data_IF_585492846168
#
_entry.id   IF_585492846168
#
_cell.length_a   1.000
_cell.length_b   1.000
_cell.length_c   1.000
_cell.angle_alpha   90.00
_cell.angle_beta   90.00
_cell.angle_gamma   90.00
#
_symmetry.space_group_name_H-M   'P 1'
#
loop_
_entity.id
_entity.type
_entity.pdbx_description
1 polymer ?
#
# COMPACT_ATOMS: atom_id res chain seq x y z
N UNK A 1 21.30 19.32 -15.88
CA UNK A 1 21.52 18.63 -14.92
C UNK A 1 20.76 19.60 -13.28
N UNK A 2 20.87 20.36 -13.03
CA UNK A 2 20.58 21.14 -11.69
C UNK A 2 19.60 21.30 -12.21
N UNK A 3 18.45 21.84 -13.52
CA UNK A 3 16.87 21.77 -13.19
C UNK A 3 16.48 21.09 -13.28
N UNK A 4 16.98 19.73 -13.64
CA UNK A 4 15.85 18.25 -13.14
C UNK A 4 16.50 17.99 -11.98
N UNK A 5 17.37 18.37 -11.31
CA UNK A 5 17.69 17.49 -9.88
C UNK A 5 16.44 18.35 -8.86
N UNK A 6 16.33 19.94 -9.60
CA UNK A 6 15.59 20.90 -8.60
C UNK A 6 14.14 20.50 -8.88
N UNK A 7 13.64 20.28 -10.27
CA UNK A 7 11.91 19.52 -10.96
C UNK A 7 12.02 18.44 -9.78
N UNK A 8 12.59 17.48 -9.92
CA UNK A 8 12.45 15.98 -8.63
C UNK A 8 12.35 16.42 -7.20
N UNK A 9 12.90 17.20 -6.90
CA UNK A 9 12.99 17.50 -5.53
C UNK A 9 11.42 18.25 -5.21
N UNK A 10 10.94 18.96 -6.63
CA UNK A 10 9.23 19.81 -6.33
C UNK A 10 8.60 19.19 -6.38
N UNK A 11 8.59 18.21 -7.05
CA UNK A 11 7.59 16.60 -7.36
C UNK A 11 7.94 15.96 -6.55
N UNK A 12 8.88 15.42 -5.95
CA UNK A 12 8.66 14.78 -4.29
C UNK A 12 8.35 15.54 -3.14
N UNK A 13 8.45 16.73 -2.76
CA UNK A 13 7.90 17.55 -2.08
C UNK A 13 6.36 17.53 -2.33
N UNK A 14 5.69 17.71 -3.61
CA UNK A 14 4.59 17.77 -3.70
C UNK A 14 3.61 16.63 -3.58
N UNK A 15 4.17 15.16 -4.10
CA UNK A 15 3.95 13.42 -2.95
C UNK A 15 4.07 13.61 -2.08
N UNK A 16 4.74 14.27 -1.31
CA UNK A 16 4.35 14.02 0.42
C UNK A 16 3.68 14.89 0.84
N UNK A 17 3.76 16.13 0.39
CA UNK A 17 2.82 17.08 0.93
C UNK A 17 1.11 16.64 0.21
N UNK A 18 0.64 16.25 -1.10
CA UNK A 18 -0.48 15.78 -1.21
C UNK A 18 -0.72 14.18 -0.31
N UNK A 19 -0.09 13.43 0.17
CA UNK A 19 -0.24 12.39 1.06
C UNK A 19 -1.00 12.80 2.61
N UNK A 20 -0.16 13.68 2.89
CA UNK A 20 -0.69 14.64 3.90
C UNK A 20 -1.68 15.39 4.03
N UNK A 21 -1.87 15.82 3.12
CA UNK A 21 -3.55 16.49 2.49
C UNK A 21 -4.48 15.72 2.69
N UNK A 22 -4.46 14.03 2.25
CA UNK A 22 -5.16 13.29 2.03
C UNK A 22 -5.46 12.56 3.27
N UNK A 23 -4.85 12.59 3.99
CA UNK A 23 -4.61 12.46 5.71
C UNK A 23 -5.39 13.59 6.33
N UNK A 24 -5.11 14.80 6.31
CA UNK A 24 -5.96 15.51 6.94
C UNK A 24 -7.81 16.16 6.22
N UNK A 25 -7.98 16.18 5.20
CA UNK A 25 -8.47 16.23 4.43
C UNK A 25 -9.79 14.92 3.52
N UNK A 26 -8.97 13.99 3.27
CA UNK A 26 -9.69 13.29 2.76
C UNK A 26 -9.81 13.12 0.73
N UNK A 27 -10.13 11.97 0.15
CA UNK A 27 -10.36 12.45 -1.28
C UNK A 27 -11.30 13.52 -1.55
N UNK A 28 -12.16 13.61 -0.93
CA UNK A 28 -13.07 14.46 -1.64
C UNK A 28 -12.68 16.10 -1.35
N UNK A 29 -11.90 16.20 -0.26
CA UNK A 29 -11.71 17.73 0.10
C UNK A 29 -10.27 17.72 -0.47
N UNK A 30 -9.57 16.90 -0.95
CA UNK A 30 -8.80 17.38 -1.45
C UNK A 30 -8.26 18.26 -2.76
N UNK A 31 -7.08 19.42 -1.94
CA UNK A 31 -7.11 20.78 -2.71
C UNK A 31 -5.29 20.25 -3.08
N UNK A 32 -5.00 20.49 -4.00
CA UNK A 32 -4.04 20.59 -5.17
C UNK A 32 -3.04 22.17 -4.57
N UNK A 33 -3.75 23.50 -3.90
CA UNK A 33 -3.52 24.65 -3.37
C UNK A 33 -2.45 24.30 -2.13
N UNK A 34 -3.15 23.62 -1.29
CA UNK A 34 -3.22 23.21 0.28
C UNK A 34 -1.72 22.74 -0.11
N UNK A 35 -1.79 21.56 -0.67
CA UNK A 35 -0.51 20.31 -0.98
C UNK A 35 0.37 21.58 -1.07
N UNK A 36 0.42 22.70 -2.57
CA UNK A 36 1.56 23.34 -3.03
C UNK A 36 1.90 24.32 -1.94
N UNK A 37 1.29 24.95 -1.05
CA UNK A 37 1.38 25.44 0.16
C UNK A 37 2.18 25.11 1.08
N UNK A 38 1.22 23.62 1.18
CA UNK A 38 2.16 22.55 2.42
C UNK A 38 3.88 21.97 1.97
N UNK A 39 3.30 22.05 0.37
CA UNK A 39 4.96 21.78 0.24
C UNK A 39 6.00 23.06 -0.32
N UNK A 40 5.77 23.98 -0.01
CA UNK A 40 6.39 25.59 0.38
C UNK A 40 7.01 25.82 -1.30
N UNK A 41 6.02 25.55 -2.47
CA UNK A 41 6.22 25.52 -4.05
C UNK A 41 4.96 26.79 -3.88
N UNK A 42 4.98 27.28 -5.63
CA UNK A 42 4.08 28.15 -6.07
C UNK A 42 2.85 27.55 -5.90
N UNK A 43 1.55 28.08 -5.84
CA UNK A 43 0.28 27.86 -6.22
C UNK A 43 0.18 27.16 -7.80
N UNK A 44 0.68 27.11 -8.77
CA UNK A 44 1.33 27.16 -10.26
C UNK A 44 1.53 25.30 -10.76
N UNK A 45 3.20 25.38 -9.19
CA UNK A 45 3.77 24.03 -9.44
C UNK A 45 2.95 22.71 -9.80
N UNK A 46 1.94 22.61 -9.18
CA UNK A 46 0.85 21.07 -8.91
C UNK A 46 0.60 20.82 -10.79
N UNK A 47 0.45 21.75 -11.02
CA UNK A 47 0.04 22.10 -12.66
C UNK A 47 1.12 21.60 -13.60
N UNK A 48 2.46 21.98 -13.08
CA UNK A 48 3.40 21.96 -14.01
C UNK A 48 3.96 19.86 -13.95
N UNK A 49 3.58 19.46 -12.95
CA UNK A 49 3.94 18.14 -12.84
C UNK A 49 2.77 17.12 -12.76
N UNK A 50 1.98 17.46 -12.26
CA UNK A 50 0.14 16.45 -12.76
C UNK A 50 -0.55 16.83 -13.37
N UNK A 51 -1.22 16.58 -14.32
CA UNK A 51 -2.36 17.13 -15.12
C UNK A 51 -3.38 17.79 -14.93
N UNK A 52 -3.64 16.76 -13.60
CA UNK A 52 -5.14 16.99 -13.13
C UNK A 52 -4.72 16.40 -11.42
N UNK A 53 -6.15 16.41 -10.87
CA UNK A 53 -6.57 15.81 -9.46
C UNK A 53 -5.87 14.78 -9.56
N UNK A 54 -6.56 13.98 -10.58
CA UNK A 54 -6.44 12.09 -10.49
C UNK A 54 -5.62 11.99 -11.22
N UNK A 55 -4.30 12.42 -11.55
CA UNK A 55 -3.36 12.00 -12.05
C UNK A 55 -2.31 12.51 -10.59
N UNK A 56 -2.49 13.06 -9.67
CA UNK A 56 -1.63 13.58 -8.96
C UNK A 56 -1.84 12.39 -8.24
N UNK A 57 -3.14 12.33 -7.29
CA UNK A 57 -3.74 10.91 -6.65
C UNK A 57 -2.94 9.61 -6.61
N UNK A 58 -3.17 9.01 -8.07
CA UNK A 58 -2.73 8.01 -9.14
C UNK A 58 -0.57 8.29 -8.60
N UNK A 59 -0.19 9.46 -8.95
CA UNK A 59 1.07 9.36 -8.41
C UNK A 59 1.86 9.20 -6.87
N UNK A 60 0.69 9.32 -6.18
CA UNK A 60 0.96 9.68 -4.99
C UNK A 60 0.97 7.78 -4.48
N UNK A 61 -0.41 7.35 -4.96
CA UNK A 61 -0.18 5.50 -4.69
C UNK A 61 0.73 5.15 -5.13
N UNK A 62 1.53 5.59 -6.43
CA UNK A 62 2.27 4.54 -6.78
C UNK A 62 3.60 5.08 -5.70
N UNK A 63 3.73 5.99 -6.08
CA UNK A 63 4.77 6.27 -4.56
C UNK A 63 5.01 5.36 -3.09
N UNK A 64 3.56 5.48 -2.97
CA UNK A 64 3.67 4.62 -1.69
C UNK A 64 3.72 3.00 -2.08
N UNK A 65 3.22 2.54 -3.66
CA UNK A 65 3.23 1.47 -3.72
C UNK A 65 5.01 1.42 -3.90
N UNK A 66 5.70 1.82 -4.94
CA UNK A 66 7.22 2.04 -4.98
C UNK A 66 7.96 1.12 -3.41
N UNK A 67 7.58 1.76 -2.36
CA UNK A 67 7.78 1.56 -0.78
C UNK A 67 7.96 0.34 -0.61
N UNK A 68 6.29 -0.42 -0.53
CA UNK A 68 5.99 -1.86 -0.90
C UNK A 68 6.96 -2.56 -1.71
N UNK A 69 7.10 -2.51 -2.78
CA UNK A 69 7.59 -2.76 -3.59
C UNK A 69 9.39 -3.53 -3.31
N UNK A 70 10.08 -2.88 -2.69
CA UNK A 70 11.07 -2.52 -2.40
C UNK A 70 11.10 -3.92 -1.53
N UNK A 71 10.42 -3.68 -0.53
CA UNK A 71 9.97 -5.01 0.94
C UNK A 71 9.46 -6.28 0.25
N UNK A 72 8.85 -6.44 -1.14
CA UNK A 72 8.06 -7.66 -1.49
C UNK A 72 8.78 -8.07 -2.41
N UNK A 73 10.09 -7.32 -3.13
CA UNK A 73 10.89 -8.44 -3.79
C UNK A 73 12.05 -8.86 -3.09
N UNK A 74 12.04 -8.45 -2.09
CA UNK A 74 13.09 -9.01 -1.32
C UNK A 74 12.55 -10.01 -0.57
N UNK A 75 10.90 -10.64 0.34
CA UNK A 75 10.26 -11.55 0.57
C UNK A 75 10.37 -12.70 -0.46
N UNK A 76 9.77 -11.88 -1.86
CA UNK A 76 9.87 -13.04 -3.12
C UNK A 76 11.64 -13.84 -3.52
N UNK A 77 12.89 -12.95 -3.41
CA UNK A 77 14.34 -13.48 -3.44
C UNK A 77 14.32 -14.77 -2.23
N UNK A 78 13.88 -14.42 -1.09
CA UNK A 78 14.17 -15.08 -0.24
C UNK A 78 13.17 -16.24 0.05
N UNK A 79 12.04 -16.27 -0.38
CA UNK A 79 11.08 -17.54 0.18
C UNK A 79 10.67 -17.88 -1.28
N UNK A 80 11.29 -17.54 -2.76
CA UNK A 80 10.62 -18.15 -4.07
C UNK A 80 10.32 -19.47 -4.29
N UNK A 81 11.41 -20.49 -3.33
CA UNK A 81 11.22 -21.62 -3.32
C UNK A 81 10.49 -22.73 -2.14
N UNK A 82 9.49 -21.93 -1.87
CA UNK A 82 8.19 -22.70 -0.79
C UNK A 82 7.55 -21.02 -0.95
N UNK A 83 6.22 -21.78 -1.65
CA UNK A 83 5.03 -21.09 -2.08
C UNK A 83 4.48 -20.42 -0.50
N UNK A 84 4.29 -21.79 0.32
CA UNK A 84 3.41 -21.41 1.59
C UNK A 84 4.23 -20.50 2.85
N UNK A 85 5.41 -20.52 2.53
CA UNK A 85 6.15 -19.42 3.46
C UNK A 85 6.24 -18.20 2.84
N UNK A 86 5.84 -18.06 1.52
CA UNK A 86 6.18 -16.78 0.41
C UNK A 86 5.05 -16.14 0.42
N UNK A 87 3.01 -16.96 0.59
CA UNK A 87 1.75 -16.45 0.59
C UNK A 87 2.20 -15.52 2.23
N UNK A 88 2.70 -16.69 3.27
CA UNK A 88 2.40 -16.42 4.23
C UNK A 88 3.69 -15.16 4.63
N UNK A 89 4.54 -14.40 4.59
CA UNK A 89 5.52 -13.58 5.23
C UNK A 89 5.06 -12.14 4.14
N UNK A 90 4.58 -12.58 2.81
CA UNK A 90 4.34 -11.14 2.14
C UNK A 90 3.03 -11.02 2.45
N UNK A 91 2.01 -11.63 3.00
CA UNK A 91 0.77 -11.61 4.04
C UNK A 91 1.03 -10.60 5.31
N UNK A 92 2.20 -11.22 6.25
CA UNK A 92 2.25 -10.95 7.74
C UNK A 92 3.09 -8.91 7.61
N UNK A 93 4.06 -8.71 6.72
CA UNK A 93 4.97 -7.68 5.78
C UNK A 93 3.94 -6.43 5.51
N UNK A 94 2.88 -7.21 5.11
CA UNK A 94 1.66 -6.17 4.35
C UNK A 94 1.20 -5.36 5.23
N UNK A 95 0.96 -6.26 6.75
CA UNK A 95 -0.13 -5.55 7.67
C UNK A 95 0.84 -4.86 8.08
N UNK A 96 2.38 -5.29 8.74
CA UNK A 96 3.51 -4.64 9.08
C UNK A 96 3.89 -3.19 8.99
N UNK A 97 4.37 -3.44 7.32
CA UNK A 97 3.97 -2.27 6.40
C UNK A 97 3.03 -1.44 6.86
N UNK A 98 1.54 -1.27 6.81
CA UNK A 98 0.32 -0.44 7.15
C UNK A 98 0.69 -0.18 8.43
N UNK A 99 1.27 -0.80 9.60
CA UNK A 99 1.23 -0.16 10.72
C UNK A 99 2.39 0.43 10.65
N UNK A 100 3.32 0.14 10.23
CA UNK A 100 4.64 1.16 10.49
C UNK A 100 4.22 2.64 9.72
N UNK A 101 3.44 2.34 8.54
CA UNK A 101 3.20 3.97 7.49
C UNK A 101 2.46 4.45 7.98
N UNK A 102 2.33 4.74 9.24
CA UNK A 102 0.67 5.13 9.67
C UNK A 102 0.37 6.14 8.51
N UNK A 103 1.63 7.55 8.33
CA UNK A 103 0.77 8.20 6.94
C UNK A 103 0.51 8.14 6.02
N UNK A 104 0.40 6.75 5.92
CA UNK A 104 0.09 6.11 4.20
C UNK A 104 -1.80 5.71 4.18
N UNK A 105 -1.86 5.84 5.95
CA UNK A 105 -3.23 4.75 5.71
C UNK A 105 -4.70 5.47 5.01
N UNK A 106 -4.64 7.06 4.96
CA UNK A 106 -5.29 7.51 3.62
C UNK A 106 -5.11 7.13 2.41
N UNK A 107 -4.02 6.66 1.96
CA UNK A 107 -3.76 6.22 0.35
C UNK A 107 -4.22 4.62 0.90
N UNK A 108 -4.00 3.75 1.59
CA UNK A 108 -4.19 2.49 1.61
C UNK A 108 -5.77 2.56 1.56
N UNK A 109 -6.77 3.10 2.81
CA UNK A 109 -7.69 3.22 2.45
C UNK A 109 -8.60 3.33 0.72
N UNK A 110 -8.14 4.74 0.65
CA UNK A 110 -8.28 5.37 -1.26
C UNK A 110 -8.03 3.83 -1.91
N UNK A 111 -6.88 3.27 -1.66
CA UNK A 111 -6.81 2.24 -2.93
C UNK A 111 -7.80 1.58 -3.02
N UNK A 112 -8.01 1.16 -1.85
CA UNK A 112 -9.12 -0.15 -1.51
C UNK A 112 -10.46 0.34 -1.93
N UNK A 113 -10.80 1.48 -2.07
CA UNK A 113 -12.27 2.21 -2.73
C UNK A 113 -12.75 2.00 -3.86
N UNK A 114 -10.91 2.65 -4.41
CA UNK A 114 -10.98 3.73 -5.50
C UNK A 114 -10.94 2.84 -6.61
N UNK A 115 -10.75 1.34 -6.51
CA UNK A 115 -10.38 0.75 -7.82
C UNK A 115 -8.66 1.06 -8.21
N UNK A 116 -8.19 1.29 -7.29
CA UNK A 116 -6.62 1.07 -7.23
C UNK A 116 -6.09 0.32 -6.25
N UNK A 117 -7.08 -0.75 -5.25
CA UNK A 117 -6.86 -1.49 -4.31
C UNK A 117 -5.27 -2.60 -4.62
N UNK A 118 -5.33 -3.14 -6.04
CA UNK A 118 -4.30 -4.30 -6.50
C UNK A 118 -3.21 -3.74 -7.04
N UNK A 119 -2.97 -2.61 -6.95
CA UNK A 119 -1.77 -2.16 -6.86
C UNK A 119 -0.99 -1.94 -5.47
N UNK A 120 -1.25 -2.19 -4.65
CA UNK A 120 -0.46 -2.25 -3.00
C UNK A 120 -0.49 -3.77 -2.69
N UNK A 121 -1.96 -4.26 -3.32
CA UNK A 121 -2.02 -6.10 -2.92
C UNK A 121 -1.61 -6.94 -3.70
N UNK A 122 -0.63 -6.07 -4.53
CA UNK A 122 -0.19 -7.36 -6.20
C UNK A 122 0.58 -8.59 -5.96
N UNK A 123 1.83 -8.08 -5.44
CA UNK A 123 2.54 -9.56 -4.84
C UNK A 123 2.09 -10.02 -3.41
N UNK A 124 1.42 -9.80 -2.90
CA UNK A 124 0.74 -10.71 -2.10
C UNK A 124 -0.39 -11.57 -2.54
N UNK A 125 -1.07 -10.85 -3.52
CA UNK A 125 -1.98 -11.23 -3.90
C UNK A 125 -1.73 -12.43 -4.98
N UNK A 126 -0.23 -12.19 -5.82
CA UNK A 126 0.38 -13.39 -6.08
C UNK A 126 1.49 -14.57 -5.76
N UNK A 127 1.85 -14.13 -4.68
CA UNK A 127 1.77 -15.49 -3.85
C UNK A 127 1.02 -16.14 -3.50
N UNK A 128 0.04 -15.46 -3.25
CA UNK A 128 -1.21 -16.62 -2.94
C UNK A 128 -1.92 -17.20 -3.67
N UNK A 129 -2.12 -17.14 -4.75
CA UNK A 129 -2.18 -18.11 -6.07
C UNK A 129 -1.50 -18.73 -6.50
N UNK A 130 0.43 -18.46 -6.04
CA UNK A 130 1.06 -19.39 -6.68
C UNK A 130 1.36 -20.37 -5.71
N UNK A 131 0.67 -20.20 -4.18
CA UNK A 131 0.06 -21.16 -3.07
C UNK A 131 -0.73 -22.18 -3.82
N UNK A 132 -1.75 -21.93 -3.82
CA UNK A 132 -3.11 -21.95 -4.26
C UNK A 132 -3.06 -23.16 -5.62
N UNK A 133 -2.09 -22.75 -6.73
CA UNK A 133 -1.89 -23.25 -7.37
C UNK A 133 -0.66 -24.65 -7.30
N UNK A 134 0.20 -24.12 -6.22
CA UNK A 134 0.69 -25.58 -5.76
C UNK A 134 0.15 -27.06 -5.16
N UNK A 135 -0.71 -25.91 -4.26
CA UNK A 135 -1.86 -26.81 -3.70
C UNK A 135 -3.09 -27.85 -4.36
N UNK A 136 -3.28 -27.09 -5.75
CA UNK A 136 -4.37 -27.60 -6.44
C UNK A 136 -5.65 -27.21 -5.71
N UNK A 137 -5.73 -25.94 -5.04
CA UNK A 137 -6.54 -25.53 -5.06
C UNK A 137 -7.39 -24.81 -5.93
N UNK A 138 -9.11 -24.53 -6.11
CA UNK A 138 -9.46 -24.26 -6.81
C UNK A 138 -9.58 -23.00 -7.32
N UNK A 139 -9.60 -21.96 -8.41
CA UNK A 139 -9.71 -20.63 -8.06
C UNK A 139 -10.79 -19.96 -7.55
N UNK A 140 -12.12 -20.66 -7.33
CA UNK A 140 -12.94 -20.20 -6.75
C UNK A 140 -12.53 -20.04 -5.02
N UNK A 141 -11.74 -21.32 -4.72
CA UNK A 141 -11.05 -20.85 -3.14
C UNK A 141 -10.29 -20.37 -3.02
N UNK A 142 -9.55 -19.93 -3.78
CA UNK A 142 -8.33 -18.88 -3.78
C UNK A 142 -9.04 -17.63 -4.16
N UNK A 143 -9.74 -17.40 -4.70
CA UNK A 143 -10.20 -15.90 -4.83
C UNK A 143 -10.72 -15.67 -3.24
N UNK A 144 -11.46 -16.38 -2.77
CA UNK A 144 -11.76 -17.04 -1.81
C UNK A 144 -11.04 -16.22 -0.40
N UNK A 145 -9.60 -17.31 -0.61
CA UNK A 145 -8.74 -16.91 0.30
C UNK A 145 -8.03 -15.44 0.35
N UNK A 146 -7.81 -14.90 -1.03
CA UNK A 146 -7.37 -13.46 -1.62
C UNK A 146 -8.47 -12.72 -0.17
N UNK A 147 -9.48 -12.67 -0.86
CA UNK A 147 -10.64 -11.94 -0.14
C UNK A 147 -10.33 -12.02 1.45
N UNK A 148 -10.28 -13.08 2.27
CA UNK A 148 -10.06 -13.62 3.50
C UNK A 148 -9.12 -12.61 3.83
N UNK A 149 -7.62 -13.25 3.58
CA UNK A 149 -6.44 -12.11 3.99
C UNK A 149 -6.64 -10.74 3.53
N UNK A 150 -6.88 -10.44 3.13
CA UNK A 150 -7.29 -8.85 2.66
C UNK A 150 -8.26 -8.28 4.00
N UNK A 151 -9.32 -8.81 3.75
CA UNK A 151 -10.51 -8.47 4.64
C UNK A 151 -9.60 -8.61 6.22
N UNK A 152 -9.05 -9.51 6.86
CA UNK A 152 -8.45 -9.38 7.62
C UNK A 152 -7.20 -8.35 7.60
N UNK A 153 -6.43 -8.90 7.24
CA UNK A 153 -5.52 -7.13 6.74
C UNK A 153 -6.01 -5.45 7.39
N UNK A 154 -7.04 -5.56 6.17
CA UNK A 154 -8.03 -4.41 6.68
C UNK A 154 -8.93 -4.42 8.51
N UNK A 155 -9.17 -5.46 8.79
CA UNK A 155 -10.27 -5.28 9.72
C UNK A 155 -9.02 -5.71 11.34
N UNK A 156 -7.95 -5.92 10.93
CA UNK A 156 -6.59 -5.62 11.75
C UNK A 156 -6.26 -4.09 12.18
N UNK A 157 -6.15 -3.41 11.04
CA UNK A 157 -5.87 -1.99 10.68
C UNK A 157 -7.27 -1.11 11.67
N UNK A 158 -8.27 -1.69 11.25
CA UNK A 158 -9.65 -0.82 12.02
C UNK A 158 -9.39 -0.94 13.64
N UNK A 159 -9.21 -2.28 13.80
CA UNK A 159 -9.35 -2.92 15.30
C UNK A 159 -7.91 -2.29 16.19
N UNK A 160 -6.65 -1.98 15.43
CA UNK A 160 -5.58 -1.60 15.65
C UNK A 160 -5.62 -0.58 16.85
N UNK A 161 -5.61 -0.88 18.08
CA UNK A 161 -5.66 0.14 19.29
C UNK A 161 -4.21 0.40 19.50
N UNK A 162 -3.91 0.59 20.77
CA UNK A 162 -2.20 0.78 21.23
C UNK A 162 -1.48 -0.63 21.20
N UNK A 163 -2.22 -1.67 21.25
CA UNK A 163 -1.59 -2.68 21.52
C UNK A 163 -1.16 -3.99 20.08
N UNK A 164 -0.30 -2.75 19.11
CA UNK A 164 0.15 -3.76 18.08
C UNK A 164 0.63 -4.84 18.00
N UNK A 165 1.09 -5.21 19.40
CA UNK A 165 1.62 -6.94 19.64
C UNK A 165 0.56 -7.67 19.34
N UNK A 166 -0.15 -7.53 20.15
CA UNK A 166 -1.45 -8.40 20.10
C UNK A 166 -2.06 -8.62 18.97
N UNK A 167 -2.17 -7.19 18.53
CA UNK A 167 -2.49 -7.57 16.73
C UNK A 167 -1.54 -8.18 16.06
N UNK A 168 -0.64 -8.07 15.89
CA UNK A 168 0.30 -9.04 15.51
C UNK A 168 0.45 -10.55 15.51
N UNK A 169 0.18 -10.91 17.01
CA UNK A 169 0.04 -12.21 17.18
C UNK A 169 -0.60 -12.66 16.96
N UNK A 170 -2.29 -12.51 16.66
CA UNK A 170 -3.29 -12.68 15.85
C UNK A 170 -3.50 -12.98 14.84
N UNK A 171 -2.81 -11.92 13.83
CA UNK A 171 -2.53 -11.78 12.38
C UNK A 171 -1.32 -13.24 12.36
N UNK A 172 -0.41 -13.49 13.02
CA UNK A 172 0.71 -14.57 12.94
C UNK A 172 -0.32 -16.13 12.76
N UNK A 173 -1.06 -16.20 14.18
CA UNK A 173 -1.38 -17.14 14.09
C UNK A 173 -3.29 -17.84 13.39
N UNK A 174 -3.38 -16.12 12.71
CA UNK A 174 -4.54 -16.55 11.63
C UNK A 174 -3.96 -17.16 10.02
N UNK A 175 -3.08 -16.22 9.86
CA UNK A 175 -1.89 -16.22 8.55
C UNK A 175 -1.61 -17.95 8.40
N UNK A 176 -1.37 -18.35 9.66
CA UNK A 176 -0.07 -19.91 9.50
C UNK A 176 -1.51 -20.79 8.85
N UNK A 177 -2.72 -20.52 9.70
CA UNK A 177 -3.66 -21.60 9.25
C UNK A 177 -4.30 -21.54 7.88
N UNK A 178 -3.73 -20.05 6.95
CA UNK A 178 -4.21 -20.19 5.78
C UNK A 178 -3.54 -20.81 4.86
N UNK A 179 -1.92 -20.87 5.72
CA UNK A 179 -0.66 -21.01 4.75
C UNK A 179 -0.34 -22.90 5.06
N UNK A 180 -0.90 -23.43 5.99
CA UNK A 180 -0.30 -24.29 5.79
C UNK A 180 -0.77 -25.42 4.95
#
# INVERSE_FOLDING_TARGET
MEEQFVEENVRARLILSGIKELEDHGLTDFSLRRAAVAAQVSCAAPYRHFKDKDEYIREIIKYVNSRWELLSCEIERVHASNTARLAYEMSICALRFRIANKNFRSVFNLAATAGYGELLDRSMISAIRLYCDEKGISVEDAELRIYTVRAFIAGSLMLLGDDVQSVLSKAQAFLSIQFE
#
